data_IF_341699009609
#
_entry.id   IF_341699009609
#
_cell.length_a   1.000
_cell.length_b   1.000
_cell.length_c   1.000
_cell.angle_alpha   90.00
_cell.angle_beta   90.00
_cell.angle_gamma   90.00
#
_symmetry.space_group_name_H-M   'P 1'
#
loop_
_entity.id
_entity.type
_entity.pdbx_description
1 polymer ?
#
# COMPACT_ATOMS: atom_id res chain seq x y z
N UNK A 1 24.33 -9.04 23.37
CA UNK A 1 24.57 -8.88 24.60
C UNK A 1 25.29 -7.06 24.29
N UNK A 2 26.24 -7.71 23.38
CA UNK A 2 26.98 -5.68 22.38
C UNK A 2 25.80 -5.00 21.77
N UNK A 3 25.09 -5.63 20.73
CA UNK A 3 24.15 -4.49 20.50
C UNK A 3 22.34 -4.22 21.42
N UNK A 4 22.85 -4.88 22.42
CA UNK A 4 21.64 -3.86 23.33
C UNK A 4 23.04 -2.88 24.40
N UNK A 5 23.77 -3.32 24.46
CA UNK A 5 24.54 -2.21 25.18
C UNK A 5 24.97 -0.92 24.25
N UNK A 6 25.12 -1.34 22.52
CA UNK A 6 24.93 -0.01 21.52
C UNK A 6 23.58 0.56 21.59
N UNK A 7 22.74 0.10 21.79
CA UNK A 7 21.30 0.97 21.56
C UNK A 7 21.35 1.42 23.24
N UNK A 8 21.54 1.16 24.17
CA UNK A 8 21.66 1.80 25.29
C UNK A 8 22.26 3.26 24.91
N UNK A 9 23.90 2.88 24.72
CA UNK A 9 24.69 4.20 24.34
C UNK A 9 23.90 5.11 23.40
N UNK A 10 23.28 4.48 22.28
CA UNK A 10 23.01 5.62 21.28
C UNK A 10 21.61 6.03 22.02
N UNK A 11 20.68 5.61 23.05
CA UNK A 11 19.69 6.51 23.39
C UNK A 11 20.33 7.04 24.45
N UNK A 12 21.42 7.71 24.71
CA UNK A 12 21.51 8.00 26.13
C UNK A 12 22.68 9.22 25.58
N UNK A 13 23.72 8.51 24.59
CA UNK A 13 24.87 9.55 24.13
C UNK A 13 24.64 10.56 22.68
N UNK A 14 23.22 9.96 22.07
CA UNK A 14 23.36 11.02 20.92
C UNK A 14 22.51 12.10 20.46
N UNK A 15 22.83 12.77 20.04
CA UNK A 15 22.17 14.24 19.55
C UNK A 15 20.85 13.88 18.58
N UNK A 16 20.14 14.78 19.07
CA UNK A 16 18.34 14.40 18.31
C UNK A 16 18.09 16.44 18.02
N UNK A 17 17.91 15.69 16.64
CA UNK A 17 16.45 17.17 15.93
C UNK A 17 15.87 17.58 16.53
N UNK A 18 15.35 18.98 17.30
CA UNK A 18 14.42 19.28 17.77
C UNK A 18 13.31 19.13 16.83
N UNK A 19 11.96 18.59 16.78
CA UNK A 19 10.96 18.38 15.99
C UNK A 19 9.90 19.44 16.18
N UNK A 20 10.07 20.35 16.29
CA UNK A 20 9.68 22.11 16.19
C UNK A 20 10.41 22.96 15.27
N UNK A 21 11.59 22.76 15.64
CA UNK A 21 12.39 23.92 15.02
C UNK A 21 13.84 23.51 14.10
N UNK A 22 14.10 21.89 14.38
CA UNK A 22 15.30 21.34 13.78
C UNK A 22 16.42 21.52 14.68
N UNK A 23 16.54 22.78 15.34
CA UNK A 23 17.84 22.45 16.63
C UNK A 23 18.08 20.94 16.95
N UNK A 24 19.42 20.71 17.03
CA UNK A 24 20.16 19.88 17.59
C UNK A 24 20.67 19.85 18.81
N UNK A 25 20.20 18.69 19.76
CA UNK A 25 19.87 18.99 20.81
C UNK A 25 21.26 17.84 21.33
N UNK A 26 22.00 18.37 22.32
CA UNK A 26 23.10 17.71 22.71
C UNK A 26 22.42 16.77 23.67
N UNK A 27 23.89 15.40 23.99
CA UNK A 27 23.13 14.51 24.87
C UNK A 27 23.54 14.84 26.20
N UNK A 28 22.62 14.44 26.97
CA UNK A 28 21.99 15.05 28.66
C UNK A 28 21.76 13.88 29.40
N UNK A 29 22.48 13.81 30.78
CA UNK A 29 22.19 12.84 31.54
C UNK A 29 20.84 12.60 31.91
N UNK A 30 19.87 13.73 31.81
CA UNK A 30 18.28 13.83 31.98
C UNK A 30 17.49 12.52 31.51
N UNK A 31 18.39 12.67 29.84
CA UNK A 31 17.82 10.79 29.16
C UNK A 31 17.93 9.87 30.40
N UNK A 32 19.12 9.36 30.85
CA UNK A 32 19.00 8.70 31.68
C UNK A 32 18.31 8.44 32.94
N UNK A 33 17.66 9.75 33.54
CA UNK A 33 16.32 9.81 34.34
C UNK A 33 14.97 10.11 33.79
N UNK A 34 15.07 9.38 32.48
CA UNK A 34 14.01 9.17 31.84
C UNK A 34 13.25 10.57 31.95
N UNK A 35 14.05 12.14 31.76
CA UNK A 35 13.37 13.22 31.83
C UNK A 35 13.35 13.73 30.28
N UNK A 36 12.49 14.62 30.22
CA UNK A 36 12.18 15.23 28.68
C UNK A 36 13.56 16.33 28.68
N UNK A 37 14.15 16.24 27.35
CA UNK A 37 15.19 17.18 27.02
C UNK A 37 14.24 18.79 25.99
N UNK A 38 14.91 19.73 27.04
CA UNK A 38 13.95 21.07 26.58
C UNK A 38 15.10 21.68 25.89
N UNK A 39 14.67 22.18 24.48
CA UNK A 39 15.08 22.68 23.74
C UNK A 39 15.46 23.99 23.78
N UNK A 40 16.58 24.24 23.81
CA UNK A 40 16.88 25.95 24.45
C UNK A 40 17.06 26.78 23.10
N UNK A 41 16.37 26.66 22.01
CA UNK A 41 16.15 27.79 21.36
C UNK A 41 14.55 28.03 21.23
N UNK A 42 13.52 26.92 20.88
CA UNK A 42 11.93 26.76 21.09
C UNK A 42 11.60 26.46 22.44
N UNK A 43 11.97 26.38 23.33
CA UNK A 43 11.74 25.67 24.42
C UNK A 43 10.53 24.48 24.52
N UNK A 44 10.74 23.91 23.40
CA UNK A 44 9.77 22.73 23.02
C UNK A 44 10.39 21.46 23.89
N UNK A 45 9.81 20.65 24.78
CA UNK A 45 10.01 18.93 25.24
C UNK A 45 9.89 17.94 24.51
N UNK A 46 11.30 17.79 24.25
CA UNK A 46 11.38 16.33 23.45
C UNK A 46 11.72 15.33 24.31
N UNK A 47 11.25 14.40 24.02
CA UNK A 47 11.40 12.97 24.96
C UNK A 47 12.38 12.25 23.75
N UNK A 48 13.44 11.74 23.98
CA UNK A 48 14.46 11.31 24.02
C UNK A 48 14.48 9.65 23.68
N UNK A 49 15.15 9.60 22.62
CA UNK A 49 14.43 7.86 22.36
C UNK A 49 14.78 6.50 23.19
N UNK A 50 14.14 5.91 23.49
CA UNK A 50 14.70 4.48 24.52
C UNK A 50 15.52 3.31 23.65
N UNK A 51 16.31 2.90 23.75
CA UNK A 51 17.24 1.80 23.68
C UNK A 51 16.23 1.06 23.08
N UNK A 52 14.92 0.27 23.46
CA UNK A 52 13.48 -0.63 22.05
C UNK A 52 13.51 0.40 20.98
N UNK A 53 13.43 1.67 21.10
CA UNK A 53 13.14 2.45 19.96
C UNK A 53 14.40 2.51 18.83
N UNK A 54 15.41 1.83 19.14
CA UNK A 54 17.01 1.32 18.06
C UNK A 54 16.37 0.09 17.77
N UNK A 55 15.53 -0.88 18.04
CA UNK A 55 14.84 -1.83 17.39
C UNK A 55 14.34 -1.76 16.61
N UNK A 56 14.68 -2.71 15.10
CA UNK A 56 13.82 -3.35 14.13
C UNK A 56 12.40 -3.95 14.60
N UNK A 57 12.28 -4.95 15.57
CA UNK A 57 11.74 -6.05 15.71
C UNK A 57 10.94 -5.94 17.01
N UNK A 58 10.57 -4.29 17.59
CA UNK A 58 10.22 -3.56 19.04
C UNK A 58 9.91 -2.45 18.60
N UNK A 59 9.77 -1.37 19.48
CA UNK A 59 9.15 0.00 19.60
C UNK A 59 9.67 0.56 18.38
N UNK A 60 11.19 0.45 17.75
CA UNK A 60 11.36 1.25 16.57
C UNK A 60 11.27 0.69 14.97
N UNK A 61 10.46 -0.42 15.29
CA UNK A 61 10.24 -1.20 13.71
C UNK A 61 9.44 -0.07 13.38
N UNK A 62 9.67 0.57 11.81
CA UNK A 62 9.19 0.99 11.02
C UNK A 62 7.84 0.64 10.94
N UNK A 63 6.45 1.39 10.82
CA UNK A 63 5.38 1.07 11.08
C UNK A 63 4.56 0.65 10.18
N UNK A 64 5.29 0.81 8.58
CA UNK A 64 4.98 0.38 7.22
C UNK A 64 5.19 -1.03 7.20
N UNK A 65 6.20 -1.46 7.33
CA UNK A 65 6.61 -2.59 7.38
C UNK A 65 7.10 -4.00 8.22
N UNK A 66 6.53 -3.01 9.65
CA UNK A 66 6.88 -3.96 11.06
C UNK A 66 7.85 -4.41 10.94
N UNK A 67 9.32 -3.59 10.90
CA UNK A 67 10.35 -3.64 10.67
C UNK A 67 10.88 -4.87 9.77
N UNK A 68 10.29 -5.48 8.93
CA UNK A 68 11.52 -6.33 7.96
C UNK A 68 11.75 -5.46 6.69
N UNK A 69 11.63 -4.38 6.23
CA UNK A 69 12.48 -3.48 5.98
C UNK A 69 11.97 -3.44 4.28
N UNK A 70 10.83 -4.40 3.94
CA UNK A 70 10.40 -4.86 2.67
C UNK A 70 8.48 -4.42 2.68
N UNK A 71 7.75 -4.43 1.36
CA UNK A 71 6.95 -4.26 1.44
C UNK A 71 6.47 -4.88 0.36
N UNK A 72 5.22 -5.30 0.07
CA UNK A 72 4.33 -6.11 -0.95
C UNK A 72 3.54 -4.79 -1.54
N UNK A 73 3.67 -5.25 -2.93
CA UNK A 73 3.31 -3.91 -3.60
C UNK A 73 2.61 -4.28 -5.00
N UNK A 74 1.27 -4.18 -6.00
CA UNK A 74 1.04 -4.83 -6.66
C UNK A 74 2.01 -4.55 -8.14
N UNK A 75 2.74 -5.32 -8.82
CA UNK A 75 2.96 -5.63 -9.77
C UNK A 75 1.99 -4.98 -11.14
N UNK A 76 1.54 -3.88 -11.53
CA UNK A 76 1.16 -2.93 -12.64
C UNK A 76 1.43 -4.23 -13.84
N UNK A 77 2.26 -4.64 -14.56
CA UNK A 77 3.35 -5.63 -15.61
C UNK A 77 1.99 -6.72 -15.44
N UNK A 78 1.90 -7.36 -14.81
CA UNK A 78 0.95 -8.22 -14.19
C UNK A 78 -0.49 -8.62 -14.10
N UNK A 79 -1.04 -6.77 -14.02
CA UNK A 79 -2.42 -7.05 -14.45
C UNK A 79 -2.73 -6.98 -15.84
N UNK A 80 -2.21 -6.69 -16.68
CA UNK A 80 -2.70 -6.67 -18.10
C UNK A 80 -1.50 -8.26 -18.86
N UNK A 81 -1.82 -9.60 -18.71
CA UNK A 81 -0.18 -10.66 -18.94
C UNK A 81 -0.34 -10.23 -20.32
N UNK A 82 -1.71 -10.04 -20.97
CA UNK A 82 -2.01 -10.46 -22.67
C UNK A 82 -2.48 -9.05 -23.22
N UNK A 83 -2.19 -7.94 -23.42
CA UNK A 83 -2.58 -6.83 -23.95
C UNK A 83 -3.05 -6.73 -25.26
N UNK A 84 -3.01 -8.05 -26.34
CA UNK A 84 -3.85 -8.74 -27.06
C UNK A 84 -5.19 -8.81 -26.96
N UNK A 85 -5.62 -9.29 -25.53
CA UNK A 85 -7.19 -9.51 -25.24
C UNK A 85 -7.89 -8.20 -25.33
N UNK A 86 -9.10 -8.33 -25.02
CA UNK A 86 -9.94 -7.22 -24.69
C UNK A 86 -10.33 -6.95 -23.37
N UNK A 87 -11.04 -6.36 -23.08
CA UNK A 87 -11.39 -5.81 -21.36
C UNK A 87 -12.33 -7.29 -21.59
N UNK A 88 -13.27 -7.35 -22.70
CA UNK A 88 -14.92 -8.31 -22.30
C UNK A 88 -14.17 -9.62 -22.75
N UNK A 89 -13.06 -10.09 -23.23
CA UNK A 89 -12.00 -11.34 -23.30
C UNK A 89 -11.18 -11.66 -21.88
N UNK A 90 -11.27 -10.35 -20.93
CA UNK A 90 -10.73 -11.07 -19.87
C UNK A 90 -9.08 -10.44 -19.53
N UNK A 91 -8.67 -9.68 -20.08
CA UNK A 91 -7.25 -8.63 -20.58
C UNK A 91 -7.05 -8.44 -18.95
N UNK A 92 -7.90 -8.02 -18.18
CA UNK A 92 -7.72 -7.65 -16.95
C UNK A 92 -8.08 -8.84 -16.16
N UNK A 93 -6.60 -9.26 -15.54
CA UNK A 93 -6.52 -10.66 -14.84
C UNK A 93 -6.74 -10.70 -13.64
N UNK A 94 -7.04 -9.47 -12.45
CA UNK A 94 -7.77 -9.80 -11.18
C UNK A 94 -8.70 -9.45 -11.64
N UNK A 95 -9.63 -8.64 -12.69
CA UNK A 95 -11.37 -8.72 -12.65
C UNK A 95 -11.96 -9.78 -12.71
N UNK A 96 -10.97 -10.91 -13.37
CA UNK A 96 -11.48 -12.37 -13.60
C UNK A 96 -11.34 -13.04 -12.63
N UNK A 97 -9.66 -13.03 -12.10
CA UNK A 97 -9.96 -13.85 -10.79
C UNK A 97 -10.09 -13.34 -9.19
N UNK A 98 -10.13 -12.34 -9.14
CA UNK A 98 -10.70 -11.80 -7.09
C UNK A 98 -11.96 -10.96 -7.87
N UNK A 99 -13.07 -10.58 -8.61
CA UNK A 99 -14.04 -9.62 -8.65
C UNK A 99 -15.07 -10.25 -9.70
N UNK A 100 -15.88 -9.71 -9.51
CA UNK A 100 -17.35 -10.11 -10.20
C UNK A 100 -16.83 -9.76 -11.96
N UNK A 101 -17.66 -10.46 -12.79
CA UNK A 101 -17.89 -10.23 -13.91
C UNK A 101 -18.09 -8.87 -14.28
N UNK A 102 -19.01 -7.81 -13.62
CA UNK A 102 -19.87 -6.99 -13.92
C UNK A 102 -18.85 -5.76 -13.63
N UNK A 103 -17.79 -5.68 -13.22
CA UNK A 103 -16.71 -4.52 -13.53
C UNK A 103 -16.61 -4.44 -14.76
N UNK A 104 -16.36 -5.40 -15.65
CA UNK A 104 -16.28 -5.02 -17.34
C UNK A 104 -17.20 -4.11 -17.32
N UNK A 105 -18.32 -4.19 -17.08
CA UNK A 105 -19.70 -3.14 -17.15
C UNK A 105 -19.79 -2.16 -16.91
N UNK A 106 -19.00 -1.58 -15.63
CA UNK A 106 -18.60 -0.45 -14.67
C UNK A 106 -17.76 0.33 -15.40
N UNK A 107 -16.57 -0.56 -16.23
CA UNK A 107 -15.53 -0.06 -16.74
C UNK A 107 -15.54 0.41 -18.07
N UNK A 108 -16.95 -0.04 -18.82
CA UNK A 108 -17.70 0.79 -20.12
C UNK A 108 -18.23 1.96 -19.84
N UNK A 109 -19.41 2.25 -18.62
CA UNK A 109 -19.69 3.22 -18.07
C UNK A 109 -19.19 4.27 -17.20
N UNK A 110 -17.35 3.72 -17.24
CA UNK A 110 -16.62 5.18 -16.99
C UNK A 110 -16.15 5.48 -17.98
N UNK A 111 -16.40 4.97 -19.54
CA UNK A 111 -15.44 5.74 -20.67
C UNK A 111 -14.92 5.14 -21.48
N UNK A 112 -14.25 4.01 -21.13
CA UNK A 112 -13.65 2.83 -21.44
C UNK A 112 -13.83 1.45 -22.55
N UNK A 113 -13.29 1.99 -23.79
CA UNK A 113 -13.54 0.89 -24.44
C UNK A 113 -13.25 -0.72 -24.38
N UNK A 114 -14.44 -1.50 -24.09
CA UNK A 114 -13.86 -2.85 -23.23
C UNK A 114 -13.79 -3.87 -24.60
N UNK A 115 -14.35 -3.88 -26.41
CA UNK A 115 -14.37 -4.23 -27.04
C UNK A 115 -13.00 -4.24 -27.97
N UNK A 116 -12.54 -3.67 -27.66
CA UNK A 116 -10.82 -3.41 -28.84
C UNK A 116 -9.67 -4.24 -27.51
N UNK A 117 -8.30 -4.22 -28.37
CA UNK A 117 -7.40 -4.78 -27.61
C UNK A 117 -7.07 -3.85 -26.85
N UNK A 118 -6.29 -4.17 -26.10
CA UNK A 118 -5.47 -3.66 -24.66
C UNK A 118 -4.84 -3.14 -24.88
N UNK A 119 -3.85 -3.53 -25.52
CA UNK A 119 -2.60 -2.15 -26.14
C UNK A 119 -3.32 -1.19 -27.50
N UNK A 120 -4.59 -1.54 -27.86
CA UNK A 120 -4.94 -0.08 -28.31
C UNK A 120 -6.37 0.99 -27.80
N UNK A 121 -6.40 0.66 -26.54
CA UNK A 121 -6.67 1.67 -25.61
C UNK A 121 -5.56 2.95 -25.39
N UNK A 122 -6.38 4.02 -25.25
CA UNK A 122 -5.85 5.15 -24.56
C UNK A 122 -5.29 5.03 -23.85
N UNK A 123 -4.13 6.11 -23.49
CA UNK A 123 -3.30 6.69 -22.24
C UNK A 123 -4.91 6.82 -20.98
N UNK A 124 -5.54 7.67 -21.06
CA UNK A 124 -6.20 7.77 -20.58
C UNK A 124 -7.39 6.73 -19.91
N UNK A 125 -7.81 5.81 -21.03
CA UNK A 125 -8.16 4.91 -20.88
C UNK A 125 -7.71 3.27 -20.14
N UNK A 126 -6.61 3.27 -20.07
CA UNK A 126 -5.48 2.38 -19.32
C UNK A 126 -4.86 3.28 -18.19
N UNK A 127 -5.33 4.40 -18.03
CA UNK A 127 -5.19 4.77 -16.58
C UNK A 127 -6.32 4.57 -15.96
N UNK A 128 -7.52 5.10 -16.35
CA UNK A 128 -8.96 4.78 -15.80
C UNK A 128 -9.29 3.18 -15.50
N UNK A 129 -8.22 2.25 -15.99
CA UNK A 129 -8.64 0.95 -15.36
C UNK A 129 -7.68 0.53 -14.04
N UNK A 130 -6.25 1.17 -14.73
CA UNK A 130 -5.23 1.18 -13.46
C UNK A 130 -5.57 1.62 -11.95
N UNK A 131 -6.04 3.23 -12.07
CA UNK A 131 -5.85 4.10 -10.65
C UNK A 131 -6.79 5.01 -11.33
N UNK A 132 -8.31 4.29 -12.02
CA UNK A 132 -9.77 5.32 -11.90
C UNK A 132 -10.19 5.63 -10.59
N UNK A 133 -11.04 6.69 -10.51
CA UNK A 133 -11.54 6.70 -9.23
C UNK A 133 -12.88 5.79 -8.76
N UNK A 134 -12.59 5.49 -7.42
CA UNK A 134 -13.76 4.82 -7.07
C UNK A 134 -15.40 5.17 -7.05
N UNK A 135 -15.90 5.53 -8.21
CA UNK A 135 -17.38 6.02 -8.74
C UNK A 135 -18.25 5.08 -8.82
N UNK A 136 -19.55 5.32 -7.92
CA UNK A 136 -20.95 4.88 -8.52
C UNK A 136 -20.99 4.58 -9.84
N UNK A 137 -21.43 3.38 -10.24
CA UNK A 137 -22.29 3.65 -11.72
C UNK A 137 -23.50 3.10 -11.83
N UNK A 138 -24.57 3.30 -12.46
CA UNK A 138 -25.47 2.57 -12.39
C UNK A 138 -25.37 2.12 -14.18
N UNK A 139 -25.57 0.13 -13.58
CA UNK A 139 -25.43 -0.36 -14.93
C UNK A 139 -26.86 -1.17 -14.98
N UNK A 140 -26.92 -1.55 -16.30
CA UNK A 140 -28.01 -2.75 -16.64
C UNK A 140 -27.14 -3.57 -16.89
N UNK A 141 -27.82 -4.93 -16.27
CA UNK A 141 -27.25 -6.38 -16.34
C UNK A 141 -28.06 -7.45 -16.96
N UNK A 142 -27.61 -7.93 -17.60
CA UNK A 142 -28.14 -8.85 -18.14
C UNK A 142 -27.77 -10.24 -17.70
N UNK A 143 -28.65 -11.46 -16.26
CA UNK A 143 -28.26 -12.85 -16.41
C UNK A 143 -28.15 -13.37 -17.28
N UNK A 144 -26.84 -14.42 -17.33
CA UNK A 144 -26.59 -15.09 -18.58
C UNK A 144 -27.33 -16.47 -18.17
N UNK A 145 -27.53 -16.55 -17.25
CA UNK A 145 -28.76 -17.65 -16.53
C UNK A 145 -29.90 -17.79 -16.23
N UNK A 146 -30.34 -16.40 -16.35
CA UNK A 146 -31.93 -16.23 -16.28
C UNK A 146 -32.26 -15.08 -17.28
N UNK A 147 -33.24 -15.33 -17.49
CA UNK A 147 -33.83 -14.07 -18.63
C UNK A 147 -34.04 -12.95 -17.76
N UNK A 148 -33.57 -13.00 -16.95
CA UNK A 148 -34.11 -11.21 -16.56
C UNK A 148 -32.77 -10.27 -16.22
N UNK A 149 -33.33 -9.37 -16.74
CA UNK A 149 -32.27 -7.84 -16.83
C UNK A 149 -32.50 -7.20 -15.43
N UNK A 150 -31.52 -6.67 -14.79
CA UNK A 150 -31.89 -5.61 -13.47
C UNK A 150 -30.78 -4.55 -13.58
N UNK A 151 -31.32 -3.55 -12.72
CA UNK A 151 -30.76 -2.74 -12.70
C UNK A 151 -29.91 -2.00 -11.56
N UNK A 152 -28.47 -2.15 -11.33
CA UNK A 152 -27.86 -2.46 -10.12
C UNK A 152 -26.61 -0.96 -10.37
N UNK A 153 -26.83 -0.13 -9.06
CA UNK A 153 -25.76 0.75 -8.70
C UNK A 153 -24.74 0.25 -8.12
N UNK A 154 -23.50 0.17 -8.65
CA UNK A 154 -22.40 -0.61 -7.98
C UNK A 154 -20.81 0.53 -8.00
N UNK A 155 -19.75 0.20 -7.01
CA UNK A 155 -18.97 1.12 -7.19
C UNK A 155 -17.73 0.65 -8.26
N UNK A 156 -17.29 1.12 -9.26
CA UNK A 156 -15.75 1.11 -9.97
C UNK A 156 -14.86 0.93 -9.01
N UNK A 157 -14.22 -0.32 -8.94
CA UNK A 157 -12.63 -0.74 -8.92
C UNK A 157 -11.75 -0.80 -9.85
N UNK A 158 -11.15 -0.07 -9.93
CA UNK A 158 -9.79 0.09 -10.77
C UNK A 158 -8.77 -1.67 -10.46
N UNK A 159 -8.15 -1.86 -11.18
CA UNK A 159 -7.22 -3.01 -11.19
C UNK A 159 -6.52 -3.07 -10.25
N UNK A 160 -5.52 -2.36 -9.80
CA UNK A 160 -4.65 -2.06 -8.54
C UNK A 160 -5.45 -2.12 -7.48
N UNK A 161 -6.12 -1.58 -7.22
CA UNK A 161 -7.35 -1.46 -5.90
C UNK A 161 -7.96 -2.67 -5.36
N UNK A 162 -8.19 -3.00 -6.65
CA UNK A 162 -8.64 -5.18 -6.42
C UNK A 162 -7.75 -5.81 -5.85
N UNK A 163 -6.68 -5.83 -6.08
CA UNK A 163 -5.89 -6.48 -6.13
C UNK A 163 -5.14 -5.93 -4.12
N UNK A 164 -4.73 -5.12 -4.12
CA UNK A 164 -4.71 -4.29 -2.61
C UNK A 164 -6.07 -4.42 -1.71
N UNK A 165 -7.29 -4.50 -2.11
CA UNK A 165 -8.32 -4.93 -1.23
C UNK A 165 -8.39 -6.74 -1.42
N UNK A 166 -7.83 -7.18 -2.18
CA UNK A 166 -7.90 -8.78 -2.18
C UNK A 166 -7.01 -9.11 -1.05
N UNK A 167 -5.56 -8.47 -1.57
CA UNK A 167 -4.24 -8.75 -0.41
C UNK A 167 -5.05 -8.40 1.21
N UNK A 168 -5.64 -7.26 1.42
CA UNK A 168 -6.19 -6.84 2.96
C UNK A 168 -6.79 -7.48 3.67
N UNK A 169 -7.63 -8.53 2.59
CA UNK A 169 -8.67 -9.75 3.10
C UNK A 169 -7.87 -11.34 2.85
N UNK A 170 -6.97 -11.07 2.63
CA UNK A 170 -6.14 -12.44 2.68
C UNK A 170 -6.60 -12.92 4.49
N UNK A 171 -6.67 -13.97 4.37
CA UNK A 171 -6.78 -14.77 5.86
C UNK A 171 -5.72 -16.18 6.09
N UNK A 172 -5.90 -17.00 4.99
CA UNK A 172 -5.24 -18.02 4.67
C UNK A 172 -4.21 -18.07 3.14
N UNK A 173 -3.52 -19.33 3.34
CA UNK A 173 -2.24 -19.57 2.35
C UNK A 173 -3.12 -19.80 0.84
N UNK A 174 -4.04 -20.41 0.92
CA UNK A 174 -5.04 -20.39 -0.75
C UNK A 174 -5.11 -18.69 -1.34
N UNK A 175 -6.23 -18.18 -0.06
CA UNK A 175 -6.35 -16.83 -0.58
C UNK A 175 -5.33 -15.95 -0.88
N UNK A 176 -3.78 -16.09 -0.27
CA UNK A 176 -2.21 -15.55 -0.57
C UNK A 176 -1.94 -15.86 -2.50
N UNK A 177 -2.00 -17.08 -2.57
CA UNK A 177 -1.61 -17.57 -3.92
C UNK A 177 -2.43 -17.02 -4.92
N UNK A 178 -3.87 -16.94 -4.67
CA UNK A 178 -4.76 -16.33 -5.66
C UNK A 178 -3.96 -14.70 -5.84
N UNK A 179 -3.53 -13.93 -5.12
CA UNK A 179 -3.03 -12.61 -5.27
C UNK A 179 -1.26 -12.61 -5.41
N UNK A 180 -0.82 -13.34 -4.80
CA UNK A 180 0.64 -12.99 -4.93
C UNK A 180 1.22 -12.96 -6.65
N UNK A 181 0.73 -13.68 -7.38
CA UNK A 181 0.53 -13.43 -8.77
C UNK A 181 0.72 -12.06 -9.13
N UNK A 182 0.15 -10.86 -8.11
CA UNK A 182 -0.06 -9.44 -9.05
C UNK A 182 0.67 -8.81 -8.00
N UNK A 183 1.89 -9.62 -7.06
CA UNK A 183 2.57 -8.61 -6.23
C UNK A 183 3.77 -9.15 -6.59
N UNK A 184 4.48 -7.61 -6.41
CA UNK A 184 6.30 -7.73 -6.11
C UNK A 184 6.67 -7.37 -5.01
N UNK A 185 7.60 -8.05 -3.94
CA UNK A 185 8.35 -7.36 -3.02
C UNK A 185 9.67 -5.99 -3.62
N UNK A 186 9.07 -4.95 -2.33
CA UNK A 186 9.90 -4.16 -2.88
C UNK A 186 10.72 -3.44 -1.56
N UNK A 187 11.41 -2.62 -1.91
CA UNK A 187 12.18 -2.13 -0.61
C UNK A 187 10.70 -1.05 -0.02
N UNK A 188 10.89 -1.22 1.14
CA UNK A 188 9.85 -0.53 1.75
C UNK A 188 10.06 1.08 1.64
N UNK A 189 9.14 2.35 1.20
CA UNK A 189 9.69 3.26 1.03
C UNK A 189 9.66 4.23 2.30
N UNK A 190 8.79 4.20 3.30
CA UNK A 190 8.83 4.78 4.51
C UNK A 190 10.43 5.01 5.26
N UNK A 191 10.77 3.83 5.60
CA UNK A 191 12.07 3.25 5.71
C UNK A 191 13.57 2.87 4.89
N UNK A 192 13.06 3.36 3.67
CA UNK A 192 14.37 2.79 2.42
C UNK A 192 15.11 1.26 2.60
N UNK A 193 14.48 0.57 3.52
CA UNK A 193 14.90 -0.63 3.68
C UNK A 193 15.59 -0.71 5.23
N UNK A 194 15.76 0.24 6.19
CA UNK A 194 16.64 0.11 7.29
C UNK A 194 15.56 -0.13 8.47
N UNK A 195 14.86 -0.86 8.26
CA UNK A 195 13.42 -1.42 9.07
C UNK A 195 13.25 -0.19 10.22
N UNK A 196 13.66 0.76 10.72
CA UNK A 196 13.54 1.46 11.76
C UNK A 196 12.75 2.56 10.95
#
# INVERSE_FOLDING_TARGET
>A
ELLNSLRLMFSRLSSYPCPQCGHWLEPSLAVAAEKPLLCPQCGASVRALSAEEFAFNSQGACRTCSGTGMVMTVDESTLVPDDSLTIDEGAVAPWKSLMWSLMVDICREMGVRTDVPFRDLTDREKDIVFHGPAEKKHIFYHNKNSNQAGELDFTYFNATYTVENALSKVKDEKGMKRVEKFLRQGICPDCGGTRL
#
